data_IF_698416429970
#
_entry.id   IF_698416429970
#
_cell.length_a   1.000
_cell.length_b   1.000
_cell.length_c   1.000
_cell.angle_alpha   90.00
_cell.angle_beta   90.00
_cell.angle_gamma   90.00
#
_symmetry.space_group_name_H-M   'P 1'
#
loop_
_entity.id
_entity.type
_entity.pdbx_description
1 polymer ?
#
# COMPACT_ATOMS: atom_id res chain seq x y z
N UNK A 1 -5.60 7.39 1.29
CA UNK A 1 -5.74 6.44 2.34
C UNK A 1 -7.15 6.58 2.72
N UNK A 2 -8.38 5.67 2.75
CA UNK A 2 -9.46 6.15 3.60
C UNK A 2 -9.20 5.28 5.17
N UNK A 3 -10.20 5.09 5.77
CA UNK A 3 -10.08 5.20 7.20
C UNK A 3 -9.81 3.61 7.65
N UNK A 4 -8.00 3.12 7.15
CA UNK A 4 -7.34 1.90 7.35
C UNK A 4 -6.70 2.22 8.35
N UNK A 5 -6.89 1.55 9.39
CA UNK A 5 -5.62 1.74 10.83
C UNK A 5 -4.84 1.04 10.76
N UNK A 6 -2.92 0.87 10.38
CA UNK A 6 -1.92 0.14 10.26
C UNK A 6 -1.69 -0.32 12.05
N UNK A 7 -1.55 -1.48 12.39
CA UNK A 7 -1.07 -1.97 13.57
C UNK A 7 0.37 -2.21 12.98
N UNK A 8 1.38 -1.12 13.19
CA UNK A 8 3.02 -0.98 13.02
C UNK A 8 4.10 -1.77 14.53
N UNK A 9 4.03 -2.88 14.23
CA UNK A 9 4.90 -3.87 15.11
C UNK A 9 6.67 -2.52 15.22
N UNK A 10 7.51 -2.82 16.07
CA UNK A 10 8.49 -2.08 16.45
C UNK A 10 9.98 -3.22 15.17
N UNK A 11 10.22 -2.07 14.42
CA UNK A 11 10.72 -2.29 13.57
C UNK A 11 10.62 -2.42 11.94
N UNK A 12 9.17 -2.63 11.86
CA UNK A 12 8.08 -2.04 10.50
C UNK A 12 8.13 -0.60 10.27
N UNK A 13 8.40 0.09 9.03
CA UNK A 13 8.56 0.91 8.77
C UNK A 13 6.55 1.60 8.66
N UNK A 14 6.89 2.45 9.10
CA UNK A 14 5.35 3.09 9.68
C UNK A 14 4.91 3.96 8.24
N UNK A 15 3.57 3.82 7.96
CA UNK A 15 3.43 4.49 6.13
C UNK A 15 3.33 5.70 7.03
N UNK A 16 4.27 6.53 5.81
CA UNK A 16 4.10 8.50 5.41
C UNK A 16 4.35 8.71 4.30
N UNK A 17 4.26 9.90 4.41
CA UNK A 17 4.21 10.20 2.94
C UNK A 17 4.55 10.09 1.74
N UNK A 18 6.06 9.10 1.44
CA UNK A 18 6.30 8.31 0.61
C UNK A 18 5.29 7.03 0.15
N UNK A 19 4.88 6.25 1.61
CA UNK A 19 3.66 5.47 1.32
C UNK A 19 2.65 6.24 0.55
N UNK A 20 2.32 7.57 1.20
CA UNK A 20 0.86 7.88 0.36
C UNK A 20 1.34 8.40 -1.14
N UNK A 21 2.34 8.65 -1.49
CA UNK A 21 2.86 9.19 -2.75
C UNK A 21 3.17 7.76 -3.97
N UNK A 22 3.55 6.88 -3.06
CA UNK A 22 3.52 5.58 -3.81
C UNK A 22 2.03 5.21 -3.84
N UNK A 23 1.00 5.16 -3.18
CA UNK A 23 -0.19 4.82 -3.06
C UNK A 23 -1.03 5.62 -4.06
N UNK A 24 -0.77 6.71 -4.31
CA UNK A 24 -1.31 7.62 -5.21
C UNK A 24 -0.73 7.67 -6.77
N UNK A 25 0.24 7.04 -6.57
CA UNK A 25 0.79 6.59 -8.12
C UNK A 25 -0.39 5.17 -8.62
N UNK A 26 0.01 4.45 -7.83
CA UNK A 26 -0.67 3.05 -7.57
C UNK A 26 -2.33 3.40 -8.46
N UNK A 27 -2.30 4.31 -7.50
CA UNK A 27 -4.14 4.62 -8.22
C UNK A 27 -4.23 5.00 -9.60
N UNK A 28 -3.28 5.74 -9.84
CA UNK A 28 -3.55 6.54 -11.25
C UNK A 28 -3.16 5.17 -12.67
N UNK A 29 -2.78 4.00 -12.32
CA UNK A 29 -2.66 3.14 -12.83
C UNK A 29 -3.61 1.83 -13.21
N UNK A 30 -3.80 1.63 -14.25
CA UNK A 30 -5.35 1.11 -15.04
C UNK A 30 -4.54 -0.61 -15.00
N UNK A 31 -4.95 -1.15 -13.60
CA UNK A 31 -4.91 -2.20 -13.31
C UNK A 31 -6.49 -3.13 -13.57
N UNK A 32 -6.22 -4.13 -14.79
CA UNK A 32 -7.56 -4.91 -15.29
C UNK A 32 -7.83 -5.79 -13.70
N UNK A 33 -9.35 -6.13 -13.81
CA UNK A 33 -9.73 -7.05 -12.58
C UNK A 33 -8.95 -8.53 -12.44
N UNK A 34 -8.84 -8.43 -11.52
CA UNK A 34 -7.65 -10.02 -11.17
C UNK A 34 -6.51 -9.63 -11.48
N UNK A 35 -5.61 -8.12 -11.57
CA UNK A 35 -4.23 -8.57 -11.87
C UNK A 35 -3.45 -8.94 -10.96
N UNK A 36 -2.53 -9.36 -10.53
CA UNK A 36 -1.70 -10.06 -9.42
C UNK A 36 -0.40 -9.15 -9.32
N UNK A 37 -0.69 -8.97 -8.19
CA UNK A 37 0.25 -7.74 -7.33
C UNK A 37 1.23 -7.84 -6.53
N UNK A 38 2.61 -7.45 -6.95
CA UNK A 38 3.74 -7.80 -5.78
C UNK A 38 4.00 -6.93 -4.74
N UNK A 39 3.98 -6.33 -3.83
CA UNK A 39 4.26 -5.11 -2.86
C UNK A 39 5.71 -6.14 -2.30
N UNK A 40 6.74 -5.27 -2.94
CA UNK A 40 8.18 -6.03 -2.18
C UNK A 40 8.23 -4.88 -0.79
N UNK A 41 8.63 -5.67 0.72
CA UNK A 41 9.10 -5.27 1.57
C UNK A 41 7.84 -4.70 2.19
N UNK A 42 6.45 -4.89 1.89
CA UNK A 42 5.58 -4.89 2.43
C UNK A 42 5.43 -4.32 3.56
N UNK A 43 6.18 -4.65 4.73
CA UNK A 43 5.73 -3.67 6.11
C UNK A 43 4.62 -3.72 6.88
N UNK A 44 4.46 -3.03 6.92
CA UNK A 44 3.07 -2.96 7.30
C UNK A 44 1.50 -3.26 6.62
N UNK A 45 1.95 -3.95 5.35
CA UNK A 45 0.86 -3.84 3.94
C UNK A 45 0.18 -2.66 3.17
N UNK A 46 0.77 -1.74 3.43
CA UNK A 46 0.01 -0.54 3.31
C UNK A 46 -0.03 -0.27 1.88
N UNK A 47 0.99 -0.89 0.87
CA UNK A 47 0.26 -0.50 -0.10
C UNK A 47 -0.07 -2.24 -1.40
N UNK A 48 -0.15 -2.98 -0.35
CA UNK A 48 -0.59 -4.25 -0.71
C UNK A 48 -1.84 -4.05 -0.57
N UNK A 49 -2.44 -3.44 0.67
CA UNK A 49 -3.96 -3.28 0.66
C UNK A 49 -4.55 -1.58 -0.52
N UNK A 50 -3.18 -1.05 -0.48
CA UNK A 50 -3.78 0.10 -1.73
C UNK A 50 -3.87 -0.84 -3.24
N UNK A 51 -3.49 -1.99 -3.33
CA UNK A 51 -3.41 -2.42 -4.13
C UNK A 51 -4.52 -3.61 -4.73
N UNK A 52 -5.01 -3.69 -3.12
CA UNK A 52 -5.94 -5.03 -3.10
C UNK A 52 -7.85 -4.22 -3.49
N UNK A 53 -7.92 -2.62 -3.58
CA UNK A 53 -8.76 -2.21 -3.84
C UNK A 53 -9.63 -1.84 -4.73
#
# INVERSE_FOLDING_TARGET
MGSVNFMVLPGVYAPQEDTALLAGALSDESLPPGAAVLDVGTGSGALALAAAR
#
